data_IF_243983940765
#
_entry.id   IF_243983940765
#
_cell.length_a   1.000
_cell.length_b   1.000
_cell.length_c   1.000
_cell.angle_alpha   90.00
_cell.angle_beta   90.00
_cell.angle_gamma   90.00
#
_symmetry.space_group_name_H-M   'P 1'
#
loop_
_entity.id
_entity.type
_entity.pdbx_description
1 polymer ?
#
# COMPACT_ATOMS: atom_id res chain seq x y z
N UNK A 1 -4.97 -15.09 -2.32
CA UNK A 1 -6.27 -15.01 -3.42
C UNK A 1 -6.00 -13.22 -3.99
N UNK A 2 -6.57 -13.35 -5.58
CA UNK A 2 -6.45 -12.13 -6.83
C UNK A 2 -7.99 -11.54 -6.56
N UNK A 3 -8.01 -10.07 -6.47
CA UNK A 3 -8.79 -9.40 -6.51
C UNK A 3 -8.37 -7.97 -7.17
N UNK A 4 -9.44 -7.52 -8.08
CA UNK A 4 -8.71 -6.28 -9.20
C UNK A 4 -7.64 -6.54 -9.70
N UNK A 5 -7.06 -7.50 -9.85
CA UNK A 5 -5.60 -7.92 -10.49
C UNK A 5 -4.85 -7.65 -8.99
N UNK A 6 -4.96 -7.25 -7.88
CA UNK A 6 -3.69 -7.65 -7.01
C UNK A 6 -3.90 -8.92 -6.16
N UNK A 7 -2.55 -9.52 -6.07
CA UNK A 7 -2.60 -10.40 -4.92
C UNK A 7 -2.84 -10.02 -3.53
N UNK A 8 -3.78 -11.16 -3.02
CA UNK A 8 -3.83 -10.67 -1.59
C UNK A 8 -3.52 -11.93 -0.86
N UNK A 9 -2.47 -11.57 0.17
CA UNK A 9 -1.65 -13.05 0.99
C UNK A 9 -2.70 -13.78 1.79
N UNK A 10 -2.89 -14.54 1.77
CA UNK A 10 -4.12 -15.76 2.38
C UNK A 10 -4.20 -15.73 3.94
N UNK A 11 -2.74 -15.73 4.40
CA UNK A 11 -2.66 -15.60 5.76
C UNK A 11 -2.57 -14.17 6.83
N UNK A 12 -2.67 -13.28 6.20
CA UNK A 12 -2.97 -11.53 6.20
C UNK A 12 -4.33 -12.05 6.84
N UNK A 13 -4.87 -10.90 7.96
CA UNK A 13 -6.00 -10.49 8.08
C UNK A 13 -6.45 -9.62 6.82
N UNK A 14 -8.42 -9.70 6.61
CA UNK A 14 -8.73 -9.31 5.22
C UNK A 14 -8.48 -7.32 5.65
N UNK A 15 -8.40 -6.61 7.03
CA UNK A 15 -8.65 -5.09 7.52
C UNK A 15 -7.27 -4.74 6.79
N UNK A 16 -6.21 -5.58 7.19
CA UNK A 16 -5.05 -5.11 6.96
C UNK A 16 -4.56 -5.23 5.34
N UNK A 17 -4.82 -6.36 4.70
CA UNK A 17 -4.69 -7.20 3.06
C UNK A 17 -5.68 -5.75 2.12
N UNK A 18 -6.68 -5.53 2.67
CA UNK A 18 -7.04 -4.43 1.37
C UNK A 18 -6.71 -3.42 1.97
N UNK A 19 -5.61 -2.63 2.67
CA UNK A 19 -4.93 -1.60 2.90
C UNK A 19 -3.63 -1.45 1.44
N UNK A 20 -3.32 -3.18 1.18
CA UNK A 20 -2.72 -2.89 -0.45
C UNK A 20 -3.39 -2.27 -1.43
N UNK A 21 -4.32 -1.83 -1.51
CA UNK A 21 -5.23 -1.64 -2.76
C UNK A 21 -5.23 0.27 -2.09
N UNK A 22 -4.76 1.26 -3.45
CA UNK A 22 -4.66 2.51 -3.23
C UNK A 22 -5.92 3.13 -2.86
N UNK A 23 -5.25 4.27 -2.32
CA UNK A 23 -6.72 4.81 -1.60
C UNK A 23 -7.55 4.29 -0.80
N UNK A 24 -7.39 3.09 -0.44
CA UNK A 24 -7.95 2.07 1.07
C UNK A 24 -6.59 1.90 2.12
N UNK A 25 -7.02 2.47 3.54
CA UNK A 25 -6.45 2.78 4.85
C UNK A 25 -7.66 2.02 5.63
N UNK A 26 -6.81 2.21 6.81
CA UNK A 26 -7.11 0.85 7.85
C UNK A 26 -8.61 1.58 8.46
N UNK A 27 -9.22 2.62 8.12
CA UNK A 27 -10.24 3.57 8.56
C UNK A 27 -11.17 3.11 7.58
N UNK A 28 -10.73 3.00 6.63
CA UNK A 28 -12.02 3.12 5.51
C UNK A 28 -12.18 1.42 5.20
N UNK A 29 -11.21 0.45 5.13
CA UNK A 29 -10.81 -1.13 5.78
C UNK A 29 -12.03 -1.64 6.36
N UNK A 30 -11.93 -1.05 7.59
CA UNK A 30 -13.08 -1.50 8.84
C UNK A 30 -14.04 -0.73 8.70
N UNK A 31 -14.52 0.02 7.97
CA UNK A 31 -16.21 0.59 7.34
C UNK A 31 -16.35 -0.29 6.16
N UNK A 32 -15.30 -0.53 5.95
CA UNK A 32 -15.61 -1.53 4.43
C UNK A 32 -16.83 -3.22 4.84
N UNK A 33 -15.87 -3.33 5.31
CA UNK A 33 -15.80 -5.08 6.25
C UNK A 33 -17.28 -4.94 7.24
N UNK A 34 -17.34 -3.89 8.24
CA UNK A 34 -18.51 -3.95 8.92
C UNK A 34 -20.11 -3.71 7.84
N UNK A 35 -19.96 -2.98 6.59
CA UNK A 35 -20.77 -3.16 5.56
C UNK A 35 -21.43 -4.22 4.99
N UNK A 36 -20.52 -4.89 4.32
CA UNK A 36 -20.14 -5.91 4.32
C UNK A 36 -20.66 -7.63 5.37
N UNK A 37 -20.79 -7.23 6.33
CA UNK A 37 -20.73 -8.13 7.61
C UNK A 37 -19.77 -9.08 7.63
N UNK A 38 -18.54 -8.97 7.48
CA UNK A 38 -17.40 -9.38 7.54
C UNK A 38 -16.77 -9.01 8.51
N UNK A 39 -16.31 -9.86 9.59
CA UNK A 39 -15.14 -9.47 10.90
C UNK A 39 -14.06 -9.40 10.14
N UNK A 40 -13.62 -7.63 11.32
CA UNK A 40 -12.38 -7.41 11.24
C UNK A 40 -10.87 -8.60 11.24
N UNK A 41 -11.14 -9.42 12.02
CA UNK A 41 -10.22 -10.53 11.99
C UNK A 41 -9.67 -11.97 11.51
N UNK A 42 -11.03 -11.67 10.37
CA UNK A 42 -11.13 -13.03 9.25
C UNK A 42 -10.07 -12.63 8.64
N UNK A 43 -9.23 -14.57 8.23
CA UNK A 43 -8.20 -13.77 7.19
C UNK A 43 -9.00 -13.93 6.03
N UNK A 44 -7.72 -13.63 4.94
CA UNK A 44 -8.06 -14.00 3.58
C UNK A 44 -8.75 -15.03 3.04
N UNK A 45 -8.32 -16.30 3.36
CA UNK A 45 -8.47 -17.49 3.53
C UNK A 45 -9.72 -18.20 3.64
N UNK A 46 -10.66 -17.42 5.17
CA UNK A 46 -11.15 -18.00 5.39
C UNK A 46 -13.04 -16.97 5.09
N UNK A 47 -12.58 -16.65 3.94
CA UNK A 47 -13.46 -16.10 3.08
C UNK A 47 -14.10 -16.92 2.07
N UNK A 48 -15.68 -16.92 2.17
CA UNK A 48 -16.50 -17.37 1.76
C UNK A 48 -17.01 -16.63 0.08
N UNK A 49 -16.96 -17.72 -0.78
CA UNK A 49 -17.48 -17.25 -2.10
C UNK A 49 -18.38 -15.84 -2.55
N UNK A 50 -19.48 -15.47 -1.60
CA UNK A 50 -20.36 -15.11 -1.38
C UNK A 50 -19.81 -13.25 -1.07
N UNK A 51 -19.27 -13.28 -0.17
CA UNK A 51 -18.27 -12.51 0.42
C UNK A 51 -16.92 -11.99 -0.47
N UNK A 52 -16.13 -12.72 -1.10
CA UNK A 52 -15.29 -12.59 -2.19
C UNK A 52 -16.25 -11.50 -3.29
N UNK A 53 -16.96 -12.28 -3.87
CA UNK A 53 -18.42 -11.51 -4.44
C UNK A 53 -18.80 -10.04 -4.62
N UNK A 54 -19.04 -9.79 -3.04
CA UNK A 54 -19.86 -8.65 -2.37
C UNK A 54 -18.82 -7.51 -2.02
N UNK A 55 -17.24 -7.65 -2.10
CA UNK A 55 -16.40 -7.28 -2.03
C UNK A 55 -15.46 -6.63 -2.94
N UNK A 56 -15.79 -7.55 -4.25
CA UNK A 56 -15.14 -7.40 -5.56
C UNK A 56 -16.38 -6.39 -6.09
N UNK A 57 -17.62 -6.19 -6.00
CA UNK A 57 -18.21 -5.65 -6.43
C UNK A 57 -18.81 -4.34 -5.85
N UNK A 58 -18.51 -3.97 -4.71
CA UNK A 58 -18.63 -2.74 -3.91
C UNK A 58 -16.82 -2.06 -4.07
N UNK A 59 -15.90 -2.90 -4.04
CA UNK A 59 -14.56 -1.90 -4.42
C UNK A 59 -14.75 -1.32 -5.89
N UNK A 60 -15.29 -2.13 -7.46
CA UNK A 60 -15.83 -1.41 -8.44
C UNK A 60 -16.81 -0.83 -8.61
N UNK A 61 -17.52 -0.54 -7.55
CA UNK A 61 -19.15 0.31 -7.89
C UNK A 61 -19.40 0.57 -6.11
N UNK A 62 -19.12 1.63 -5.41
CA UNK A 62 -19.29 1.98 -3.91
C UNK A 62 -20.50 2.31 -4.01
N UNK A 63 -20.60 3.27 -4.96
CA UNK A 63 -22.07 3.84 -4.93
C UNK A 63 -23.31 3.18 -4.78
N UNK A 64 -23.30 1.66 -5.59
CA UNK A 64 -24.65 1.00 -5.65
C UNK A 64 -24.74 -0.44 -4.41
N UNK A 65 -24.08 -0.06 -3.63
CA UNK A 65 -24.12 -1.05 -2.71
C UNK A 65 -25.09 -1.03 -1.59
N UNK A 66 -26.36 -1.50 -1.61
CA UNK A 66 -27.63 -1.23 -0.46
C UNK A 66 -26.79 -0.90 1.15
N UNK A 67 -27.04 0.75 1.50
CA UNK A 67 -26.98 0.98 3.07
C UNK A 67 -27.66 -0.05 3.89
N UNK A 68 -27.08 -0.93 4.81
CA UNK A 68 -28.03 -1.17 5.39
C UNK A 68 -28.91 -0.04 6.33
N UNK A 69 -30.23 0.07 6.53
CA UNK A 69 -30.75 0.40 7.07
C UNK A 69 -30.28 0.80 8.57
N UNK A 70 -30.28 2.20 9.78
CA UNK A 70 -29.94 2.14 10.48
C UNK A 70 -31.05 1.46 11.04
N UNK A 71 -30.59 0.40 11.97
CA UNK A 71 -31.50 -0.12 12.96
C UNK A 71 -31.46 0.29 14.03
N UNK A 72 -32.70 0.76 14.46
CA UNK A 72 -32.68 1.52 15.89
C UNK A 72 -32.35 0.33 17.11
N UNK A 73 -31.33 0.91 17.16
CA UNK A 73 -30.71 -0.10 18.67
C UNK A 73 -31.70 -0.54 19.69
N UNK A 74 -32.38 0.77 20.13
CA UNK A 74 -33.51 0.69 20.99
C UNK A 74 -34.43 0.67 19.65
N UNK A 75 -36.04 -0.06 20.58
CA UNK A 75 -37.29 0.04 19.80
C UNK A 75 -37.98 1.46 20.18
N UNK A 76 -38.59 2.20 19.32
CA UNK A 76 -38.88 3.59 20.10
C UNK A 76 -40.39 3.19 20.88
N UNK A 77 -39.39 4.12 21.92
CA UNK A 77 -40.65 3.54 23.34
C UNK A 77 -39.99 2.98 24.56
N UNK A 78 -37.88 2.05 23.96
CA UNK A 78 -38.02 1.70 25.42
C UNK A 78 -36.93 2.69 26.79
N UNK A 79 -37.42 2.79 27.90
CA UNK A 79 -37.02 3.66 28.92
C UNK A 79 -35.75 2.79 29.01
N UNK A 80 -34.73 3.34 29.52
CA UNK A 80 -33.11 2.63 29.49
C UNK A 80 -33.46 2.14 31.11
N UNK A 81 -33.54 0.95 31.53
CA UNK A 81 -33.26 0.68 32.76
C UNK A 81 -32.01 1.24 33.78
N UNK A 82 -32.21 2.02 34.44
CA UNK A 82 -31.46 2.98 34.93
C UNK A 82 -30.97 4.17 35.11
N UNK A 83 -30.30 4.67 36.54
CA UNK A 83 -30.12 5.98 36.58
C UNK A 83 -29.80 6.85 36.22
N UNK A 84 -29.23 7.62 35.02
CA UNK A 84 -28.54 7.89 34.25
C UNK A 84 -27.93 9.32 34.59
N UNK A 85 -28.67 10.10 35.91
CA UNK A 85 -28.48 11.01 35.77
C UNK A 85 -26.96 11.93 37.01
N UNK A 86 -26.10 10.91 36.97
CA UNK A 86 -24.58 10.87 37.18
C UNK A 86 -23.38 10.74 36.34
N UNK A 87 -23.76 10.23 35.28
CA UNK A 87 -23.02 10.51 34.47
C UNK A 87 -22.15 11.98 33.35
N UNK A 88 -20.87 12.35 33.84
CA UNK A 88 -20.29 13.73 33.45
C UNK A 88 -21.06 13.44 31.86
N UNK A 89 -21.67 14.60 31.54
CA UNK A 89 -22.22 14.33 29.99
C UNK A 89 -20.62 14.90 29.27
N UNK A 90 -20.05 14.14 28.31
CA UNK A 90 -18.87 14.32 27.20
C UNK A 90 -19.41 16.05 27.27
N UNK A 91 -18.23 16.80 27.32
CA UNK A 91 -18.12 18.41 26.81
C UNK A 91 -17.92 18.22 25.43
N UNK A 92 -19.07 18.38 24.75
CA UNK A 92 -19.04 18.83 23.21
C UNK A 92 -18.34 20.02 23.07
N UNK A 93 -17.41 20.21 22.75
CA UNK A 93 -16.85 20.99 22.21
C UNK A 93 -17.69 21.16 20.96
N UNK A 94 -18.34 22.26 20.34
CA UNK A 94 -19.09 22.90 19.24
C UNK A 94 -18.14 22.62 18.28
N UNK A 95 -17.79 21.27 17.83
CA UNK A 95 -16.82 20.64 16.49
C UNK A 95 -18.48 20.95 15.92
N UNK A 96 -18.43 21.37 14.70
CA UNK A 96 -18.99 22.04 13.31
C UNK A 96 -19.62 20.85 13.19
N UNK A 97 -20.94 20.08 13.77
CA UNK A 97 -21.56 18.79 13.09
C UNK A 97 -21.43 18.75 11.28
N UNK A 98 -20.95 17.55 11.27
CA UNK A 98 -20.53 17.89 9.78
C UNK A 98 -21.56 17.54 9.54
N UNK A 99 -22.23 18.53 8.18
CA UNK A 99 -23.46 18.61 7.45
C UNK A 99 -23.72 17.38 6.74
N UNK A 100 -24.66 16.56 7.30
CA UNK A 100 -25.36 15.31 5.99
C UNK A 100 -24.82 14.42 6.55
N UNK A 101 -26.02 13.39 6.68
CA UNK A 101 -25.54 11.75 6.63
C UNK A 101 -25.12 11.05 5.65
N UNK A 102 -24.04 11.99 4.27
CA UNK A 102 -23.21 11.22 3.41
C UNK A 102 -22.48 10.45 3.68
N UNK A 103 -22.50 9.04 3.56
CA UNK A 103 -21.72 7.44 3.83
C UNK A 103 -20.76 7.88 3.28
N UNK A 104 -19.55 7.59 3.66
CA UNK A 104 -17.75 8.56 3.38
C UNK A 104 -17.49 7.57 2.36
N UNK A 105 -18.13 6.48 1.76
CA UNK A 105 -17.67 5.78 1.23
C UNK A 105 -18.23 5.28 -0.26
N UNK A 106 -19.55 6.21 -0.21
CA UNK A 106 -20.17 6.00 -1.60
C UNK A 106 -19.15 7.01 -2.53
N UNK A 107 -18.90 7.57 -2.02
CA UNK A 107 -17.40 8.81 -3.32
C UNK A 107 -16.14 8.24 -3.23
N UNK A 108 -15.91 6.61 -2.99
CA UNK A 108 -14.52 6.25 -2.73
C UNK A 108 -13.98 5.88 -4.12
N UNK A 109 -13.03 6.52 -4.47
CA UNK A 109 -12.24 6.25 -5.72
C UNK A 109 -10.87 5.22 -5.28
N UNK A 110 -10.65 4.75 -6.21
CA UNK A 110 -9.79 3.55 -5.65
C UNK A 110 -8.56 3.13 -6.71
N UNK A 111 -7.62 2.85 -6.72
CA UNK A 111 -6.30 2.36 -7.58
C UNK A 111 -6.50 3.22 -8.78
N UNK A 112 -7.03 2.73 -9.83
CA UNK A 112 -6.96 3.49 -11.17
C UNK A 112 -7.02 4.90 -11.67
N UNK A 113 -8.27 4.91 -10.77
CA UNK A 113 -9.52 5.97 -10.85
C UNK A 113 -8.68 7.03 -9.79
N UNK A 114 -8.28 6.76 -8.53
CA UNK A 114 -7.75 7.65 -8.06
C UNK A 114 -6.59 8.78 -8.79
N UNK A 115 -5.18 7.13 -8.81
CA UNK A 115 -4.48 7.46 -9.73
C UNK A 115 -4.38 8.24 -11.28
N UNK A 116 -5.42 8.27 -11.64
CA UNK A 116 -5.48 8.95 -13.38
C UNK A 116 -6.21 10.23 -12.66
N UNK A 117 -6.83 10.55 -11.94
CA UNK A 117 -7.42 11.87 -10.88
C UNK A 117 -6.36 12.46 -10.98
N UNK A 118 -5.68 12.76 -9.79
CA UNK A 118 -4.17 12.74 -9.54
C UNK A 118 -2.99 13.04 -10.54
N UNK A 119 -2.97 12.34 -11.61
CA UNK A 119 -2.32 12.20 -12.69
C UNK A 119 -2.66 13.54 -13.72
N UNK A 120 -4.18 13.56 -14.12
CA UNK A 120 -4.99 14.69 -14.67
C UNK A 120 -4.68 16.02 -13.80
N UNK A 121 -5.17 16.12 -12.72
CA UNK A 121 -4.50 17.42 -11.39
C UNK A 121 -3.56 18.01 -12.11
N UNK A 122 -2.76 17.00 -11.82
CA UNK A 122 -1.34 17.83 -12.30
C UNK A 122 -0.69 17.85 -13.09
N UNK A 123 -0.88 16.92 -14.62
CA UNK A 123 -0.88 17.48 -15.71
C UNK A 123 -1.43 18.59 -16.38
N UNK A 124 -2.49 18.82 -15.84
CA UNK A 124 -3.61 20.25 -15.83
C UNK A 124 -2.61 21.18 -14.87
N UNK A 125 -2.34 21.31 -14.05
CA UNK A 125 -1.32 22.08 -13.20
C UNK A 125 -0.29 22.37 -14.09
N UNK A 126 0.26 21.95 -14.89
CA UNK A 126 1.60 22.03 -15.69
C UNK A 126 1.56 22.16 -17.09
N UNK A 127 0.29 22.40 -17.32
CA UNK A 127 -0.11 23.17 -18.92
C UNK A 127 -0.47 24.31 -18.54
N UNK A 128 -1.25 24.58 -17.16
CA UNK A 128 -1.64 26.14 -17.11
C UNK A 128 -0.05 26.77 -16.58
N UNK A 129 0.46 26.14 -16.55
CA UNK A 129 1.64 27.31 -15.69
C UNK A 129 1.93 27.32 -14.35
N UNK A 130 0.89 27.43 -13.76
CA UNK A 130 1.05 27.80 -12.24
C UNK A 130 2.19 27.20 -11.23
N UNK A 131 1.99 28.09 -10.03
CA UNK A 131 3.87 27.97 -9.35
C UNK A 131 3.34 26.49 -8.89
N UNK A 132 2.75 26.06 -8.70
CA UNK A 132 2.68 24.16 -8.26
C UNK A 132 2.84 23.57 -9.56
N UNK A 133 2.21 23.90 -10.42
CA UNK A 133 2.62 22.95 -11.90
C UNK A 133 4.55 22.83 -11.99
N UNK A 134 4.94 23.93 -12.11
CA UNK A 134 6.19 24.68 -12.21
C UNK A 134 7.01 23.44 -11.27
N UNK A 135 7.06 23.81 -10.20
CA UNK A 135 7.03 22.80 -9.18
C UNK A 135 6.91 21.33 -9.61
N UNK A 136 5.73 20.60 -9.32
CA UNK A 136 5.84 19.26 -10.05
C UNK A 136 7.06 19.36 -10.78
N UNK A 137 6.66 20.18 -11.87
CA UNK A 137 7.54 19.51 -13.26
C UNK A 137 9.22 19.64 -12.69
N UNK A 138 9.36 20.65 -11.75
CA UNK A 138 10.83 20.14 -11.31
C UNK A 138 10.80 19.64 -10.43
N UNK A 139 10.15 18.51 -9.70
CA UNK A 139 9.97 17.77 -9.03
C UNK A 139 10.29 17.88 -7.92
N UNK A 140 9.95 19.51 -7.58
CA UNK A 140 10.40 20.31 -6.22
C UNK A 140 9.02 20.24 -5.48
N UNK A 141 9.46 20.30 -3.65
CA UNK A 141 8.34 20.48 -2.70
C UNK A 141 7.62 21.45 -3.00
N UNK A 142 5.87 21.43 -2.99
CA UNK A 142 5.00 22.34 -3.28
C UNK A 142 4.57 22.88 -2.16
N UNK A 143 4.51 22.45 -1.25
CA UNK A 143 3.83 23.16 0.23
C UNK A 143 4.95 24.15 1.09
N UNK A 144 5.77 24.81 -0.01
CA UNK A 144 6.74 25.80 0.66
C UNK A 144 7.99 25.41 1.77
N UNK A 145 8.07 24.01 1.40
CA UNK A 145 9.18 23.34 2.24
C UNK A 145 11.06 24.06 2.10
N UNK A 146 11.71 24.16 2.50
CA UNK A 146 12.63 24.64 2.02
C UNK A 146 13.51 23.90 1.27
N UNK A 147 13.95 24.06 -0.08
CA UNK A 147 14.96 23.59 -0.93
C UNK A 147 16.41 23.88 -1.15
N UNK A 148 17.19 24.43 -0.01
CA UNK A 148 18.48 24.71 -0.04
C UNK A 148 19.04 23.83 0.28
N UNK A 149 18.75 22.85 1.08
CA UNK A 149 19.23 21.20 1.50
C UNK A 149 18.45 20.27 0.87
N UNK A 150 17.19 20.37 0.82
CA UNK A 150 16.31 19.24 0.57
C UNK A 150 15.97 18.89 -0.72
N UNK A 151 16.42 19.73 -1.60
CA UNK A 151 16.45 19.93 -3.29
C UNK A 151 16.79 17.95 -4.18
N UNK A 152 17.66 18.21 -3.78
CA UNK A 152 17.98 16.45 -4.45
C UNK A 152 17.73 15.43 -3.85
N UNK A 153 17.42 15.29 -2.72
CA UNK A 153 16.25 14.20 -2.39
C UNK A 153 15.00 14.35 -2.52
N UNK A 154 14.28 15.44 -2.99
CA UNK A 154 13.09 15.72 -3.40
C UNK A 154 13.49 15.86 -4.94
N UNK A 155 14.06 16.11 -5.68
CA UNK A 155 14.24 15.33 -7.07
C UNK A 155 13.94 13.84 -7.14
N UNK A 156 14.61 13.41 -6.76
CA UNK A 156 15.25 11.59 -6.56
C UNK A 156 13.35 11.13 -6.30
N UNK A 157 12.92 11.51 -5.47
CA UNK A 157 11.35 11.00 -4.58
C UNK A 157 10.57 11.77 -4.62
N UNK A 158 10.41 12.41 -5.38
CA UNK A 158 9.12 13.66 -6.04
C UNK A 158 8.28 13.04 -7.56
N UNK A 159 8.66 11.44 -7.90
CA UNK A 159 8.14 11.51 -9.59
C UNK A 159 6.75 11.10 -9.52
N UNK A 160 6.05 11.44 -10.61
CA UNK A 160 4.70 11.37 -10.27
C UNK A 160 4.32 9.84 -10.68
N UNK A 161 4.62 8.86 -11.16
CA UNK A 161 5.47 7.85 -11.19
C UNK A 161 6.61 7.11 -9.83
N UNK A 162 5.42 7.05 -9.01
CA UNK A 162 6.58 6.57 -7.58
C UNK A 162 6.73 5.08 -8.53
N UNK A 163 7.37 4.42 -8.12
CA UNK A 163 7.67 2.92 -7.79
C UNK A 163 7.35 2.22 -6.83
N UNK A 164 5.86 1.75 -7.16
CA UNK A 164 5.49 0.99 -6.00
C UNK A 164 6.81 0.05 -5.26
N UNK A 165 6.95 0.45 -3.69
CA UNK A 165 7.32 -0.31 -2.78
C UNK A 165 6.55 -1.42 -2.53
N UNK A 166 5.75 -2.39 -3.30
CA UNK A 166 5.44 -3.24 -3.12
C UNK A 166 6.04 -4.41 -1.70
N UNK A 167 5.33 -4.35 -0.52
CA UNK A 167 6.52 -5.42 0.18
C UNK A 167 6.40 -6.69 -0.01
N UNK A 168 5.31 -7.08 -0.63
CA UNK A 168 4.96 -8.16 -1.56
C UNK A 168 6.02 -8.29 -3.09
N UNK A 169 7.29 -8.80 -2.51
CA UNK A 169 8.54 -9.51 -3.21
C UNK A 169 8.10 -10.78 -3.99
N UNK A 170 8.15 -10.05 -5.20
CA UNK A 170 8.76 -10.49 -6.37
C UNK A 170 9.84 -10.09 -6.21
N UNK A 171 10.73 -9.95 -5.66
CA UNK A 171 11.46 -10.93 -5.55
C UNK A 171 12.15 -12.19 -6.31
N UNK A 172 12.08 -12.00 -7.18
CA UNK A 172 12.68 -13.71 -8.41
C UNK A 172 13.61 -14.04 -7.52
N UNK A 173 13.19 -15.99 -7.11
CA UNK A 173 13.89 -16.72 -6.75
C UNK A 173 15.84 -16.20 -7.41
N UNK A 174 16.56 -15.61 -6.29
CA UNK A 174 17.62 -15.39 -7.09
C UNK A 174 18.30 -16.74 -7.77
N UNK A 175 18.33 -17.88 -8.74
CA UNK A 175 18.72 -18.44 -9.68
C UNK A 175 20.04 -18.69 -8.75
N UNK A 176 20.51 -19.71 -8.10
CA UNK A 176 21.49 -20.40 -7.34
C UNK A 176 22.44 -20.05 -8.52
N UNK A 177 23.57 -19.46 -7.69
CA UNK A 177 24.65 -19.12 -9.27
C UNK A 177 25.20 -20.25 -9.71
N UNK A 178 24.99 -20.47 -11.22
CA UNK A 178 25.49 -21.64 -11.56
C UNK A 178 26.67 -21.95 -11.41
N UNK A 179 27.54 -22.95 -10.75
CA UNK A 179 28.51 -23.47 -10.40
C UNK A 179 29.41 -23.12 -11.34
N UNK A 180 30.37 -22.42 -10.91
CA UNK A 180 31.59 -21.86 -12.06
C UNK A 180 32.96 -23.20 -12.60
N UNK A 181 32.85 -23.24 -13.89
CA UNK A 181 33.23 -24.84 -14.35
C UNK A 181 34.60 -24.82 -13.57
N UNK A 182 35.34 -25.67 -12.91
CA UNK A 182 36.29 -26.02 -12.47
C UNK A 182 37.62 -26.11 -13.19
N UNK A 183 38.75 -25.18 -13.29
CA UNK A 183 39.67 -25.81 -14.42
C UNK A 183 40.47 -26.83 -14.11
N UNK A 184 40.23 -27.87 -15.35
CA UNK A 184 41.04 -29.05 -15.28
C UNK A 184 42.90 -28.77 -15.52
N UNK A 185 43.13 -28.67 -14.29
CA UNK A 185 44.65 -28.56 -13.62
C UNK A 185 45.23 -29.72 -14.93
N UNK A 186 46.24 -29.86 -16.16
CA UNK A 186 46.79 -30.33 -16.89
C UNK A 186 47.88 -30.71 -16.03
N UNK A 187 48.05 -32.23 -15.47
CA UNK A 187 49.06 -32.31 -15.17
C UNK A 187 50.17 -32.59 -15.83
N UNK A 188 51.20 -31.48 -16.33
CA UNK A 188 52.41 -32.21 -17.29
C UNK A 188 53.43 -30.68 -16.74
N UNK A 189 54.70 -31.24 -15.64
CA UNK A 189 55.77 -31.24 -15.79
C UNK A 189 56.76 -31.50 -14.55
N UNK A 190 56.70 -32.80 -14.68
CA UNK A 190 57.78 -33.37 -13.74
C UNK A 190 59.63 -32.57 -14.26
N UNK A 191 60.04 -31.67 -13.60
CA UNK A 191 61.46 -31.24 -12.28
C UNK A 191 62.20 -32.18 -13.91
N UNK A 192 63.10 -31.47 -14.39
CA UNK A 192 64.59 -31.71 -14.75
C UNK A 192 65.33 -30.43 -14.60
N UNK A 193 66.30 -30.07 -13.44
CA UNK A 193 67.12 -29.93 -12.88
C UNK A 193 68.41 -30.12 -13.34
N UNK A 194 69.35 -29.63 -13.52
CA UNK A 194 70.60 -30.00 -13.29
C UNK A 194 71.48 -29.41 -12.54
N UNK A 195 72.45 -29.91 -11.57
CA UNK A 195 72.89 -29.09 -10.66
C UNK A 195 74.53 -29.01 -10.96
N UNK A 196 74.48 -27.68 -11.03
CA UNK A 196 76.05 -27.05 -11.61
C UNK A 196 77.19 -26.81 -9.89
N UNK A 197 77.91 -28.13 -9.86
CA UNK A 197 78.51 -27.48 -8.59
C UNK A 197 80.32 -27.54 -9.43
N UNK A 198 80.54 -26.48 -9.06
CA UNK A 198 81.71 -26.04 -9.38
C UNK A 198 82.99 -26.43 -8.26
N UNK A 199 84.42 -26.91 -8.69
CA UNK A 199 85.15 -26.52 -7.92
C UNK A 199 86.32 -27.54 -7.92
N UNK A 200 87.69 -27.54 -8.78
CA UNK A 200 88.78 -28.33 -8.93
C UNK A 200 90.07 -27.63 -8.40
N UNK A 201 90.39 -27.79 -7.84
CA UNK A 201 91.69 -27.41 -6.77
C UNK A 201 91.71 -28.08 -5.67
N UNK A 202 92.46 -29.26 -5.54
CA UNK A 202 94.31 -29.86 -6.12
C UNK A 202 94.36 -30.95 -6.28
#
# INVERSE_FOLDING_TARGET
MHLLGHNLPDHKLIRVALTSFHGVSHHTSSRILARLQIHEQALVSSLTEPQITALSAFLSSPSNTAVPAPTPVCPPGAIPHGDWSGFPQPRTSKGKARADGEDPLQNLKIETDLRRSVQSDIAHMRTIGTYKGRRHAAGLPVRGQNTQTNARTARKLNKVDRRTFSTSLLRSPIESPIPRPVPQTSALMRSLTPLVKSRFVQ
#
